data_IF_491682487132
#
_entry.id   IF_491682487132
#
_cell.length_a   1.000
_cell.length_b   1.000
_cell.length_c   1.000
_cell.angle_alpha   90.00
_cell.angle_beta   90.00
_cell.angle_gamma   90.00
#
_symmetry.space_group_name_H-M   'P 1'
#
loop_
_entity.id
_entity.type
_entity.pdbx_description
1 polymer ?
#
# COMPACT_ATOMS: atom_id res chain seq x y z
N UNK A 1 10.64 17.58 -12.28
CA UNK A 1 9.68 17.69 -11.36
C UNK A 1 11.22 16.88 -10.52
N UNK A 2 11.00 17.33 -9.26
CA UNK A 2 12.42 17.36 -8.04
C UNK A 2 11.65 16.23 -7.09
N UNK A 3 12.74 15.19 -6.86
CA UNK A 3 12.40 14.12 -6.45
C UNK A 3 14.02 14.15 -5.25
N UNK A 4 14.18 13.49 -4.08
CA UNK A 4 14.92 12.89 -3.27
C UNK A 4 15.51 11.42 -3.52
N UNK A 5 16.14 11.00 -3.85
CA UNK A 5 16.75 9.21 -4.14
C UNK A 5 17.58 8.73 -2.97
N UNK A 6 17.42 7.38 -2.91
CA UNK A 6 18.09 6.71 -2.61
C UNK A 6 18.02 5.06 -3.59
N UNK A 7 19.35 4.18 -3.32
CA UNK A 7 19.99 3.29 -3.97
C UNK A 7 20.26 2.21 -3.04
N UNK A 8 20.10 1.15 -3.71
CA UNK A 8 20.44 0.28 -2.95
C UNK A 8 21.12 -1.14 -3.99
N UNK A 9 21.34 -0.95 -5.21
CA UNK A 9 21.71 -1.40 -6.12
C UNK A 9 21.14 -2.42 -6.88
N UNK A 10 19.59 -2.80 -6.38
CA UNK A 10 18.45 -3.34 -7.35
C UNK A 10 17.35 -2.13 -7.69
N UNK A 11 16.79 -1.13 -6.47
CA UNK A 11 15.79 -0.18 -6.75
C UNK A 11 16.26 1.18 -6.70
N UNK A 12 16.17 2.06 -7.44
CA UNK A 12 15.99 3.62 -6.81
C UNK A 12 14.58 3.76 -6.01
N UNK A 13 14.63 4.77 -5.24
CA UNK A 13 13.45 5.06 -4.69
C UNK A 13 13.68 6.60 -4.84
N UNK A 14 12.67 7.08 -5.02
CA UNK A 14 12.30 8.24 -5.08
C UNK A 14 11.11 9.03 -4.34
N UNK A 15 11.15 10.31 -3.68
CA UNK A 15 10.36 10.81 -3.00
C UNK A 15 10.23 12.31 -3.72
N UNK A 16 8.70 12.50 -3.99
CA UNK A 16 8.33 13.38 -4.64
C UNK A 16 7.86 14.56 -3.65
N UNK A 17 8.15 15.78 -3.70
CA UNK A 17 7.37 16.80 -2.93
C UNK A 17 5.87 17.21 -3.58
N UNK A 18 5.81 17.12 -4.90
CA UNK A 18 4.56 18.14 -5.47
C UNK A 18 3.69 16.88 -6.81
N UNK A 19 4.21 15.14 -6.27
CA UNK A 19 3.58 14.23 -6.88
C UNK A 19 2.95 13.52 -6.15
N UNK A 20 2.13 13.44 -6.64
CA UNK A 20 0.78 12.01 -6.04
C UNK A 20 0.54 10.81 -6.73
N UNK A 21 1.53 10.10 -6.22
CA UNK A 21 1.17 8.65 -7.03
C UNK A 21 -0.01 7.83 -6.23
N UNK A 22 -1.05 6.87 -6.82
CA UNK A 22 -1.98 5.92 -6.49
C UNK A 22 -2.50 4.74 -7.43
N UNK A 23 -2.65 3.93 -6.93
CA UNK A 23 -3.09 2.66 -7.89
C UNK A 23 -4.63 1.89 -7.28
N UNK A 24 -5.28 1.87 -7.97
CA UNK A 24 -6.33 0.05 -7.42
C UNK A 24 -5.88 -1.28 -8.28
N UNK A 25 -5.45 -1.77 -7.79
CA UNK A 25 -5.05 -3.42 -8.47
C UNK A 25 -6.51 -4.21 -7.76
N UNK A 26 -7.47 -4.88 -8.75
CA UNK A 26 -8.10 -5.40 -8.29
C UNK A 26 -8.09 -7.12 -8.94
N UNK A 27 -7.91 -7.62 -8.26
CA UNK A 27 -7.88 -9.32 -8.50
C UNK A 27 -9.10 -10.48 -8.07
N UNK A 28 -9.27 -11.16 -9.28
CA UNK A 28 -10.22 -12.10 -9.38
C UNK A 28 -9.92 -13.57 -9.49
N UNK A 29 -10.34 -14.75 -8.54
CA UNK A 29 -9.58 -15.61 -9.00
C UNK A 29 -11.06 -16.64 -9.42
N UNK A 30 -10.70 -17.21 -11.23
CA UNK A 30 -11.66 -17.75 -11.66
C UNK A 30 -11.89 -18.97 -11.64
N UNK A 31 -12.66 -20.07 -11.62
CA UNK A 31 -12.55 -21.23 -11.49
C UNK A 31 -14.12 -21.96 -12.84
N UNK A 32 -13.52 -22.67 -13.28
CA UNK A 32 -14.08 -23.96 -14.12
C UNK A 32 -14.63 -25.13 -13.89
N UNK A 33 -15.68 -25.71 -13.99
CA UNK A 33 -16.52 -27.12 -13.82
C UNK A 33 -15.43 -27.67 -14.84
N UNK A 34 -14.81 -28.59 -14.01
CA UNK A 34 -14.28 -29.89 -14.99
C UNK A 34 -15.08 -30.91 -14.85
N UNK A 35 -15.14 -31.58 -15.90
CA UNK A 35 -15.98 -32.65 -16.21
C UNK A 35 -14.77 -34.02 -16.34
N UNK A 36 -14.76 -34.89 -15.43
CA UNK A 36 -14.22 -35.96 -16.38
C UNK A 36 -15.23 -36.79 -16.74
N UNK A 37 -14.47 -37.25 -17.95
CA UNK A 37 -15.37 -38.33 -19.06
C UNK A 37 -15.44 -39.41 -18.40
N UNK A 38 -16.99 -39.74 -17.95
CA UNK A 38 -17.55 -40.79 -18.05
C UNK A 38 -18.01 -40.64 -16.40
N UNK A 39 -17.89 -39.60 -15.79
CA UNK A 39 -18.55 -39.51 -14.48
C UNK A 39 -19.93 -39.15 -14.36
N UNK A 40 -20.96 -39.84 -13.28
CA UNK A 40 -22.33 -39.04 -12.82
C UNK A 40 -22.11 -37.70 -12.83
N UNK A 41 -23.03 -36.63 -13.61
CA UNK A 41 -23.18 -35.02 -13.54
C UNK A 41 -22.89 -34.82 -12.01
N UNK A 42 -23.38 -35.47 -11.22
CA UNK A 42 -23.69 -35.06 -9.64
C UNK A 42 -21.96 -35.01 -8.85
N UNK A 43 -21.23 -34.99 -9.77
CA UNK A 43 -19.34 -35.26 -8.82
C UNK A 43 -18.77 -34.06 -9.76
N UNK A 44 -18.85 -33.04 -10.80
CA UNK A 44 -18.26 -31.78 -10.86
C UNK A 44 -17.67 -31.08 -10.09
N UNK A 45 -16.43 -31.05 -10.14
CA UNK A 45 -15.20 -30.29 -9.29
C UNK A 45 -15.21 -29.16 -10.02
N UNK A 46 -15.04 -28.31 -8.96
CA UNK A 46 -14.43 -26.80 -10.17
C UNK A 46 -12.81 -26.58 -9.34
N UNK A 47 -12.62 -26.30 -10.75
CA UNK A 47 -10.83 -26.06 -10.49
C UNK A 47 -10.51 -24.79 -11.28
N UNK A 48 -9.31 -23.99 -10.40
CA UNK A 48 -8.67 -23.27 -10.39
C UNK A 48 -7.97 -22.83 -11.59
N UNK A 49 -8.76 -21.65 -12.39
CA UNK A 49 -8.04 -21.50 -13.25
C UNK A 49 -6.82 -20.70 -14.30
N UNK A 50 -7.37 -19.50 -13.53
CA UNK A 50 -6.46 -17.97 -13.98
C UNK A 50 -7.10 -16.83 -12.54
N UNK A 51 -6.27 -15.75 -12.51
CA UNK A 51 -6.52 -14.16 -11.72
C UNK A 51 -6.92 -13.81 -13.06
N UNK A 52 -7.76 -13.12 -12.95
CA UNK A 52 -8.30 -11.66 -13.91
C UNK A 52 -7.99 -10.48 -12.94
N UNK A 53 -7.42 -9.40 -13.65
CA UNK A 53 -6.83 -8.65 -12.97
C UNK A 53 -7.81 -7.02 -14.02
N UNK A 54 -7.97 -6.26 -13.06
CA UNK A 54 -8.06 -4.88 -13.32
C UNK A 54 -7.58 -3.99 -12.78
N UNK A 55 -7.36 -2.47 -13.24
CA UNK A 55 -6.48 -1.57 -12.37
C UNK A 55 -6.80 -0.31 -13.12
N UNK A 56 -6.88 0.62 -11.92
CA UNK A 56 -6.87 2.40 -12.36
C UNK A 56 -5.49 2.98 -11.54
N UNK A 57 -4.48 3.52 -12.59
CA UNK A 57 -3.30 4.11 -12.37
C UNK A 57 -3.40 5.16 -12.33
N UNK A 58 -3.08 5.81 -11.34
CA UNK A 58 -3.28 7.72 -11.01
C UNK A 58 -1.93 8.51 -10.72
N UNK A 59 -1.42 9.42 -11.72
CA UNK A 59 -0.17 10.28 -11.23
C UNK A 59 -0.71 11.70 -11.28
N UNK A 60 -0.33 12.46 -10.47
CA UNK A 60 -1.14 13.57 -10.10
C UNK A 60 -0.22 14.77 -9.72
N UNK A 61 0.13 15.72 -10.96
CA UNK A 61 1.27 16.31 -10.19
C UNK A 61 0.31 17.97 -10.75
N UNK A 62 0.18 19.01 -9.43
CA UNK A 62 -0.68 19.82 -9.67
C UNK A 62 -2.08 19.52 -9.96
N UNK A 63 -2.64 20.41 -11.14
CA UNK A 63 -3.94 20.13 -11.68
C UNK A 63 -3.93 18.99 -12.59
N UNK A 64 -2.57 18.69 -13.06
CA UNK A 64 -2.27 17.49 -14.38
C UNK A 64 -2.62 16.04 -13.84
N UNK A 65 -3.17 15.12 -14.11
CA UNK A 65 -3.18 13.82 -13.60
C UNK A 65 -3.05 13.08 -15.29
N UNK A 66 -2.49 12.25 -14.72
CA UNK A 66 -1.88 10.93 -15.80
C UNK A 66 -2.73 10.12 -14.90
N UNK A 67 -3.59 9.29 -15.95
CA UNK A 67 -4.40 8.30 -15.59
C UNK A 67 -4.50 7.08 -16.68
N UNK A 68 -4.16 5.70 -16.27
CA UNK A 68 -3.81 4.67 -16.93
C UNK A 68 -4.97 3.13 -16.75
N UNK A 69 -6.21 3.03 -17.18
CA UNK A 69 -7.13 2.12 -16.87
C UNK A 69 -6.92 1.03 -18.03
N UNK A 70 -6.90 -0.39 -17.55
CA UNK A 70 -6.77 -1.89 -17.74
C UNK A 70 -8.08 -1.70 -18.76
N UNK A 71 -7.73 -2.24 -20.51
CA UNK A 71 -8.42 -2.28 -21.55
C UNK A 71 -9.15 -0.89 -22.28
N UNK A 72 -8.93 0.47 -21.29
CA UNK A 72 -9.21 1.44 -21.73
C UNK A 72 -8.21 2.34 -22.19
N UNK A 73 -6.70 1.95 -22.05
CA UNK A 73 -5.90 3.00 -21.99
C UNK A 73 -5.33 4.29 -21.35
N UNK A 74 -4.50 5.30 -21.74
CA UNK A 74 -3.60 5.84 -20.23
C UNK A 74 -4.67 7.13 -21.21
N UNK A 75 -4.38 8.53 -20.72
CA UNK A 75 -4.40 9.75 -20.81
C UNK A 75 -4.40 10.65 -19.86
N UNK A 76 -3.99 12.19 -20.16
CA UNK A 76 -3.64 13.09 -19.32
C UNK A 76 -4.33 14.26 -19.28
N UNK A 77 -5.49 14.15 -18.26
CA UNK A 77 -6.17 15.29 -17.93
C UNK A 77 -6.17 16.56 -17.12
N UNK A 78 -6.43 17.80 -16.99
CA UNK A 78 -6.95 18.42 -15.40
C UNK A 78 -7.86 17.41 -14.45
N UNK A 79 -7.54 17.67 -13.28
CA UNK A 79 -7.83 16.84 -11.52
C UNK A 79 -9.28 17.43 -12.04
N UNK A 80 -9.50 18.82 -12.42
CA UNK A 80 -11.34 18.78 -12.37
C UNK A 80 -11.98 18.01 -13.64
N UNK A 81 -11.64 17.98 -14.76
CA UNK A 81 -12.11 17.02 -15.66
C UNK A 81 -12.19 14.97 -14.96
N UNK A 82 -11.30 14.92 -14.43
CA UNK A 82 -11.18 13.25 -14.07
C UNK A 82 -12.47 13.35 -12.69
N UNK A 83 -12.74 14.62 -11.83
CA UNK A 83 -13.97 14.85 -10.72
C UNK A 83 -14.91 14.71 -11.27
N UNK A 84 -15.22 15.19 -12.59
CA UNK A 84 -16.85 15.32 -13.11
C UNK A 84 -17.21 13.93 -13.88
N UNK A 85 -16.26 12.87 -13.72
CA UNK A 85 -16.70 11.21 -13.75
C UNK A 85 -16.55 10.75 -12.57
N UNK A 86 -18.10 10.13 -11.84
CA UNK A 86 -18.26 9.77 -10.56
C UNK A 86 -17.66 8.34 -10.09
N UNK A 87 -17.13 7.57 -11.50
CA UNK A 87 -16.73 6.22 -11.21
C UNK A 87 -15.32 6.41 -11.18
N UNK A 88 -14.71 7.52 -12.03
CA UNK A 88 -12.54 7.70 -12.32
C UNK A 88 -12.53 8.48 -10.55
N UNK A 89 -13.21 9.20 -10.55
CA UNK A 89 -13.52 10.02 -8.90
C UNK A 89 -12.81 8.80 -7.62
N UNK A 90 -14.20 8.04 -7.77
CA UNK A 90 -14.76 7.09 -6.55
C UNK A 90 -13.36 6.43 -6.46
N UNK A 91 -12.50 5.94 -7.79
CA UNK A 91 -11.57 4.80 -7.91
C UNK A 91 -10.14 5.90 -7.57
N UNK A 92 -10.07 7.01 -7.87
CA UNK A 92 -9.44 7.95 -7.22
C UNK A 92 -9.28 8.16 -5.94
N UNK A 93 -10.43 8.60 -5.20
CA UNK A 93 -10.41 7.86 -4.01
C UNK A 93 -10.15 7.11 -3.15
N UNK A 94 -10.34 5.69 -3.82
CA UNK A 94 -10.31 4.66 -3.27
C UNK A 94 -8.41 3.96 -3.32
N UNK A 95 -7.94 4.86 -4.60
CA UNK A 95 -6.62 4.63 -5.00
C UNK A 95 -5.71 5.18 -3.61
N UNK A 96 -6.34 6.45 -3.27
CA UNK A 96 -5.75 7.36 -2.74
C UNK A 96 -5.64 6.17 -0.86
N UNK A 97 -6.68 5.43 -0.86
CA UNK A 97 -6.70 4.87 1.09
C UNK A 97 -5.99 3.66 0.45
N UNK A 98 -5.48 3.21 -0.45
CA UNK A 98 -4.81 2.03 -0.88
C UNK A 98 -3.06 2.10 -0.58
N UNK A 99 -3.11 3.35 -1.44
CA UNK A 99 -1.71 3.66 -1.21
C UNK A 99 -0.64 4.00 -0.21
N UNK A 100 0.60 3.40 0.57
CA UNK A 100 0.49 3.51 1.74
C UNK A 100 1.20 5.09 1.76
N UNK A 101 2.37 5.29 0.74
CA UNK A 101 3.12 6.61 0.65
C UNK A 101 3.01 7.21 -0.52
N UNK A 102 1.61 7.74 -0.87
CA UNK A 102 1.87 9.16 -2.31
C UNK A 102 2.67 9.66 -2.81
N UNK A 103 3.93 9.92 -2.37
CA UNK A 103 4.68 10.80 -2.83
C UNK A 103 5.99 10.07 -3.24
N UNK A 104 5.88 8.49 -2.66
CA UNK A 104 6.83 7.66 -2.79
C UNK A 104 6.78 6.82 -4.14
N UNK A 105 7.82 6.26 -5.04
CA UNK A 105 8.05 5.47 -6.25
C UNK A 105 9.24 4.16 -6.09
N UNK A 106 8.91 3.45 -6.72
CA UNK A 106 10.62 2.88 -6.23
C UNK A 106 10.72 2.58 -8.33
N UNK A 107 11.74 2.27 -8.48
CA UNK A 107 12.22 2.10 -10.17
C UNK A 107 13.23 1.15 -9.90
N UNK A 108 12.88 0.20 -10.66
CA UNK A 108 13.79 -1.02 -11.21
C UNK A 108 14.84 -0.99 -11.98
N UNK A 109 16.57 -1.01 -11.42
CA UNK A 109 17.23 -1.17 -12.05
C UNK A 109 18.14 -1.89 -12.96
N UNK A 110 17.96 -2.48 -12.60
CA UNK A 110 18.99 -4.23 -13.26
C UNK A 110 17.65 -4.85 -13.82
N UNK A 111 16.26 -4.58 -14.01
CA UNK A 111 16.03 -5.92 -14.76
C UNK A 111 15.07 -6.64 -13.88
N UNK A 112 15.91 -6.75 -12.83
CA UNK A 112 16.03 -8.08 -12.16
C UNK A 112 14.62 -8.80 -11.14
N UNK A 113 13.73 -7.63 -11.13
CA UNK A 113 12.42 -7.83 -11.41
C UNK A 113 12.00 -8.61 -12.47
N UNK A 114 11.50 -10.35 -12.29
CA UNK A 114 10.91 -11.75 -13.63
C UNK A 114 9.67 -10.96 -13.09
N UNK A 115 9.14 -9.40 -12.97
CA UNK A 115 7.64 -9.51 -12.83
C UNK A 115 7.54 -8.35 -13.99
N UNK A 116 7.36 -8.97 -15.23
CA UNK A 116 6.62 -8.97 -16.34
C UNK A 116 5.54 -10.25 -16.01
N UNK A 117 3.76 -9.68 -15.55
CA UNK A 117 2.96 -10.29 -15.35
C UNK A 117 2.04 -10.18 -16.50
N UNK A 118 2.53 -10.42 -17.72
CA UNK A 118 1.73 -10.19 -18.91
C UNK A 118 0.33 -10.54 -18.79
N UNK A 119 -0.53 -11.06 -17.83
CA UNK A 119 -1.77 -11.43 -17.15
C UNK A 119 -2.09 -9.65 -16.37
N UNK A 120 -1.42 -8.65 -15.95
CA UNK A 120 -1.59 -7.52 -15.68
C UNK A 120 -0.68 -6.12 -16.73
N UNK A 121 -0.11 -6.72 -17.05
CA UNK A 121 0.61 -5.35 -18.18
C UNK A 121 1.02 -6.02 -19.33
N UNK A 122 0.90 -4.96 -20.38
CA UNK A 122 0.84 -5.63 -21.94
C UNK A 122 2.53 -5.48 -22.01
N UNK A 123 3.02 -4.56 -21.43
CA UNK A 123 4.38 -3.98 -21.39
C UNK A 123 5.16 -4.07 -20.68
N UNK A 124 6.25 -4.46 -20.59
CA UNK A 124 7.17 -3.74 -19.12
C UNK A 124 7.11 -2.68 -19.02
N UNK A 125 7.12 -2.43 -17.12
CA UNK A 125 7.60 -1.30 -16.78
C UNK A 125 7.87 -1.32 -15.39
N UNK A 126 8.77 -0.64 -14.99
CA UNK A 126 9.93 -0.24 -13.88
C UNK A 126 9.63 0.65 -13.21
N UNK A 127 8.42 1.30 -12.77
CA UNK A 127 7.92 2.49 -11.66
C UNK A 127 7.11 2.01 -11.20
N UNK A 128 6.66 1.94 -10.23
CA UNK A 128 5.66 1.26 -8.86
C UNK A 128 5.60 1.58 -7.60
N UNK A 129 4.37 1.30 -7.10
CA UNK A 129 3.90 2.22 -6.06
C UNK A 129 4.01 1.04 -5.20
N UNK A 130 4.24 1.45 -3.63
CA UNK A 130 3.48 0.45 -2.78
C UNK A 130 1.88 0.66 -2.38
N UNK A 131 0.74 -0.24 -2.76
CA UNK A 131 -0.41 -0.33 -2.84
C UNK A 131 -0.84 -1.94 -2.35
N UNK A 132 -1.87 -1.85 -1.56
CA UNK A 132 -2.74 -2.54 -0.99
C UNK A 132 -3.74 -3.00 -1.94
N UNK A 133 -4.67 -4.17 -2.59
CA UNK A 133 -4.86 -4.65 -3.87
C UNK A 133 -6.15 -5.14 -3.25
N UNK A 134 -6.92 -4.83 -3.80
CA UNK A 134 -8.54 -5.96 -3.93
C UNK A 134 -8.25 -7.43 -4.07
N UNK A 135 -8.52 -8.46 -3.50
CA UNK A 135 -8.23 -9.62 -3.93
C UNK A 135 -9.87 -10.56 -3.74
N UNK A 136 -10.68 -10.50 -4.81
CA UNK A 136 -11.93 -11.54 -4.88
C UNK A 136 -11.52 -12.75 -5.02
N UNK A 137 -12.24 -13.76 -4.19
CA UNK A 137 -12.74 -15.22 -4.76
C UNK A 137 -14.17 -15.14 -5.27
N UNK A 138 -14.64 -15.60 -6.42
CA UNK A 138 -15.58 -16.13 -7.25
C UNK A 138 -16.57 -17.22 -6.02
N UNK A 139 -15.51 -18.03 -5.98
CA UNK A 139 -15.88 -19.61 -5.30
C UNK A 139 -16.59 -19.76 -3.64
N UNK A 140 -15.15 -19.09 -2.94
CA UNK A 140 -15.87 -18.62 -1.46
C UNK A 140 -16.67 -17.39 -1.20
N UNK A 141 -16.85 -16.66 -2.94
CA UNK A 141 -17.72 -15.49 -2.70
C UNK A 141 -17.27 -14.47 -1.24
N UNK A 142 -16.29 -14.61 -1.49
CA UNK A 142 -15.09 -13.41 -0.47
C UNK A 142 -14.77 -12.32 -1.06
N UNK A 143 -14.20 -11.32 -0.69
CA UNK A 143 -13.27 -10.30 -1.26
C UNK A 143 -12.74 -9.86 0.21
N UNK A 144 -10.81 -9.37 -0.14
CA UNK A 144 -10.54 -9.01 0.98
C UNK A 144 -9.69 -7.69 0.40
N UNK A 145 -9.14 -6.60 1.19
CA UNK A 145 -8.17 -5.94 1.39
C UNK A 145 -6.65 -6.93 0.74
N UNK A 146 -5.51 -7.00 0.48
CA UNK A 146 -4.49 -7.90 0.74
C UNK A 146 -3.06 -6.59 0.86
N UNK A 147 -2.15 -6.81 2.04
CA UNK A 147 -0.94 -6.11 1.72
C UNK A 147 -0.12 -5.91 0.71
N UNK A 148 0.38 -5.26 -0.44
CA UNK A 148 1.46 -5.82 -1.17
C UNK A 148 2.22 -4.77 -1.48
N UNK A 149 3.48 -5.15 -1.45
CA UNK A 149 4.65 -3.89 -1.37
C UNK A 149 5.01 -2.91 -2.42
N UNK A 150 4.84 -3.47 -3.72
CA UNK A 150 5.13 -2.20 -4.75
C UNK A 150 4.07 -3.42 -6.19
N UNK A 151 3.05 -3.05 -6.10
CA UNK A 151 1.93 -4.42 -7.16
C UNK A 151 1.57 -3.36 -8.63
N UNK A 152 1.69 -2.06 -8.23
CA UNK A 152 0.96 -1.02 -9.41
C UNK A 152 2.10 -0.17 -10.38
N UNK A 153 2.35 -0.87 -11.11
CA UNK A 153 3.40 -0.18 -12.22
C UNK A 153 2.76 0.47 -13.38
N UNK A 154 3.46 1.89 -13.17
CA UNK A 154 3.42 2.83 -14.35
C UNK A 154 4.09 2.63 -15.66
N UNK A 155 3.31 3.26 -16.86
CA UNK A 155 3.82 2.53 -18.12
C UNK A 155 4.55 4.12 -18.36
N UNK A 156 4.50 4.92 -17.90
CA UNK A 156 5.27 6.30 -18.11
C UNK A 156 6.38 6.55 -16.74
N UNK A 157 7.58 7.33 -17.08
CA UNK A 157 8.34 7.68 -16.14
C UNK A 157 7.36 9.25 -15.45
N UNK A 158 7.00 9.06 -13.68
CA UNK A 158 7.05 10.29 -13.53
C UNK A 158 7.58 11.56 -14.01
N UNK A 159 8.90 12.10 -13.95
CA UNK A 159 9.27 12.56 -14.89
C UNK A 159 8.79 13.76 -16.22
N UNK A 160 8.37 12.35 -17.03
CA UNK A 160 7.30 12.68 -17.93
C UNK A 160 6.19 13.33 -17.93
N UNK A 161 5.47 13.12 -17.27
CA UNK A 161 3.98 13.85 -16.67
C UNK A 161 4.29 15.28 -16.93
N UNK A 162 5.04 16.09 -16.12
CA UNK A 162 5.27 17.75 -16.43
C UNK A 162 5.24 18.22 -18.30
N UNK A 163 5.95 17.39 -18.66
CA UNK A 163 6.09 17.97 -20.40
C UNK A 163 4.64 17.01 -21.15
N UNK A 164 3.93 16.25 -20.46
CA UNK A 164 2.92 15.41 -21.68
C UNK A 164 2.15 16.81 -21.46
N UNK A 165 1.38 16.56 -22.69
CA UNK A 165 0.15 17.28 -22.62
C UNK A 165 -0.92 17.11 -22.78
N UNK A 166 -1.62 18.16 -22.42
CA UNK A 166 -3.41 17.45 -22.25
C UNK A 166 -4.08 17.03 -22.99
N UNK A 167 -5.06 15.76 -22.85
CA UNK A 167 -5.76 15.22 -23.82
C UNK A 167 -6.77 16.71 -24.33
N UNK A 168 -6.81 16.70 -25.58
CA UNK A 168 -8.20 17.55 -26.08
C UNK A 168 -9.37 16.64 -25.62
N UNK A 169 -10.71 17.66 -25.97
CA UNK A 169 -12.20 17.64 -25.39
C UNK A 169 -12.35 16.26 -25.97
N UNK A 170 -11.89 16.47 -27.50
CA UNK A 170 -12.31 15.32 -28.02
C UNK A 170 -11.31 13.78 -27.42
N UNK A 171 -10.57 14.04 -27.20
CA UNK A 171 -9.74 12.84 -26.33
C UNK A 171 -10.40 12.19 -25.61
N UNK A 172 -11.12 13.09 -24.15
CA UNK A 172 -11.39 12.58 -22.72
C UNK A 172 -13.23 11.96 -23.46
N UNK A 173 -13.65 13.10 -24.32
CA UNK A 173 -15.03 12.59 -24.79
C UNK A 173 -14.81 10.96 -25.51
N UNK A 174 -14.11 10.64 -25.84
CA UNK A 174 -13.75 9.08 -26.59
C UNK A 174 -13.56 8.20 -25.54
N UNK A 175 -12.26 8.41 -24.68
CA UNK A 175 -12.09 7.87 -23.33
C UNK A 175 -12.95 7.47 -22.17
N UNK A 176 -13.86 8.43 -22.24
CA UNK A 176 -14.59 8.22 -21.10
C UNK A 176 -15.66 7.61 -22.12
N UNK A 177 -16.13 7.51 -22.80
CA UNK A 177 -17.20 6.50 -23.68
C UNK A 177 -16.76 5.54 -23.49
N UNK A 178 -15.70 5.35 -24.12
CA UNK A 178 -15.06 3.52 -23.77
C UNK A 178 -14.63 3.19 -22.31
N UNK A 179 -14.25 3.81 -21.61
CA UNK A 179 -14.55 3.95 -19.92
C UNK A 179 -16.08 3.38 -19.40
N UNK A 180 -16.70 3.74 -20.24
CA UNK A 180 -18.23 3.75 -19.95
C UNK A 180 -18.61 2.68 -20.43
N UNK A 181 -17.84 2.20 -21.16
CA UNK A 181 -18.81 1.01 -21.76
C UNK A 181 -18.16 -0.15 -21.75
N UNK A 182 -17.32 -0.08 -20.68
CA UNK A 182 -16.81 -1.24 -19.59
C UNK A 182 -18.43 -2.11 -19.30
N UNK A 183 -17.92 -3.33 -19.19
CA UNK A 183 -19.51 -4.16 -18.87
C UNK A 183 -19.98 -3.76 -17.19
N UNK A 184 -18.95 -3.57 -16.23
CA UNK A 184 -19.31 -3.94 -15.22
C UNK A 184 -20.32 -1.96 -14.73
N UNK A 185 -19.93 -1.06 -15.77
CA UNK A 185 -20.51 -0.02 -15.94
C UNK A 185 -21.57 -0.09 -16.33
N UNK A 186 -21.94 -0.45 -17.69
CA UNK A 186 -22.81 -0.55 -18.25
C UNK A 186 -23.85 -1.58 -17.84
N UNK A 187 -24.09 -2.18 -17.18
CA UNK A 187 -24.77 -3.11 -16.32
C UNK A 187 -25.29 -2.54 -15.08
N UNK A 188 -24.55 -1.66 -14.56
CA UNK A 188 -24.60 -1.33 -13.29
C UNK A 188 -24.42 -1.68 -11.82
N UNK A 189 -23.60 -3.10 -12.26
CA UNK A 189 -22.83 -4.28 -11.32
C UNK A 189 -21.57 -2.69 -10.82
N UNK A 190 -20.80 -1.93 -11.35
CA UNK A 190 -20.51 -1.06 -10.57
C UNK A 190 -20.87 -0.12 -9.13
N UNK A 191 -21.97 -0.15 -9.58
CA UNK A 191 -23.21 0.98 -8.42
C UNK A 191 -22.90 -0.04 -6.78
N UNK A 192 -23.19 -1.50 -7.21
CA UNK A 192 -23.44 -2.37 -5.86
C UNK A 192 -21.61 -2.40 -5.28
N UNK A 193 -20.95 -2.73 -6.62
CA UNK A 193 -19.39 -2.68 -6.26
C UNK A 193 -19.13 -2.03 -5.66
N UNK A 194 -19.27 -0.84 -5.80
CA UNK A 194 -18.73 0.46 -4.82
C UNK A 194 -18.75 0.86 -3.61
N UNK A 195 -19.90 0.66 -3.62
CA UNK A 195 -20.15 0.36 -1.89
C UNK A 195 -19.60 -0.17 -1.45
N UNK A 196 -19.61 -1.76 -1.64
CA UNK A 196 -18.94 -2.96 -0.95
C UNK A 196 -17.07 -2.11 -0.96
N UNK A 197 -16.46 -1.75 -2.26
CA UNK A 197 -14.85 -1.63 -2.02
C UNK A 197 -15.25 -0.34 -1.37
N UNK A 198 -15.52 0.85 -1.22
CA UNK A 198 -15.43 1.81 -0.30
C UNK A 198 -15.29 1.17 1.15
N UNK A 199 -16.68 0.32 1.42
CA UNK A 199 -16.02 -0.33 2.78
C UNK A 199 -15.65 -0.95 3.54
N UNK A 200 -15.11 -2.00 1.96
CA UNK A 200 -13.83 -3.26 2.36
C UNK A 200 -12.58 -2.56 2.26
N UNK A 201 -12.36 -1.32 2.11
CA UNK A 201 -11.05 -0.51 2.11
C UNK A 201 -11.23 0.35 3.28
N UNK A 202 -12.12 0.98 3.66
CA UNK A 202 -12.21 1.65 4.96
C UNK A 202 -12.13 1.34 5.90
N UNK A 203 -12.92 -0.24 6.01
CA UNK A 203 -12.46 -1.53 7.28
C UNK A 203 -11.03 -1.92 7.28
N UNK A 204 -10.36 -2.15 5.89
CA UNK A 204 -9.15 -2.78 6.10
C UNK A 204 -8.25 -1.60 6.45
N UNK A 205 -8.27 -0.11 6.20
CA UNK A 205 -8.04 1.44 6.54
C UNK A 205 -7.86 1.26 8.18
N UNK A 206 -9.23 1.45 8.68
CA UNK A 206 -9.20 1.31 9.67
C UNK A 206 -8.21 0.25 11.14
N UNK A 207 -8.63 -1.09 10.48
CA UNK A 207 -7.97 -1.96 11.61
C UNK A 207 -6.08 -1.64 11.31
N UNK A 208 -5.74 -1.00 9.83
CA UNK A 208 -4.06 -0.72 10.00
C UNK A 208 -4.02 0.34 10.71
N UNK A 209 -4.61 1.32 11.36
CA UNK A 209 -4.57 2.27 12.07
C UNK A 209 -4.93 1.84 13.71
N UNK A 210 -5.68 0.97 13.82
CA UNK A 210 -5.72 0.03 15.26
C UNK A 210 -4.48 -0.11 15.57
N UNK A 211 -4.21 -1.27 14.40
CA UNK A 211 -2.88 -1.49 14.72
C UNK A 211 -1.79 -0.85 15.02
N UNK A 212 -1.48 0.47 13.91
CA UNK A 212 -0.88 1.52 14.56
C UNK A 212 -0.88 2.03 16.17
N UNK A 213 -1.73 2.12 16.20
CA UNK A 213 -2.33 2.64 17.63
C UNK A 213 -1.39 1.87 18.52
N UNK A 214 -2.21 0.60 18.61
CA UNK A 214 -1.82 -0.50 19.73
C UNK A 214 0.02 -0.74 20.03
N UNK A 215 0.61 -0.44 18.59
CA UNK A 215 2.05 -0.72 18.48
C UNK A 215 2.60 1.10 19.28
N UNK A 216 2.12 1.54 18.57
CA UNK A 216 2.47 3.13 19.88
C UNK A 216 2.10 2.94 21.32
N UNK A 217 1.08 2.20 21.89
CA UNK A 217 0.60 2.36 22.99
C UNK A 217 1.71 1.44 23.92
N UNK A 218 1.94 0.26 23.48
CA UNK A 218 3.60 -0.83 23.55
C UNK A 218 4.91 -0.07 23.74
N UNK A 219 4.87 0.87 22.66
CA UNK A 219 6.23 1.71 22.97
C UNK A 219 6.05 2.85 23.86
N UNK A 220 4.84 3.61 24.26
CA UNK A 220 4.68 4.36 25.16
C UNK A 220 4.81 3.83 26.68
N UNK A 221 4.43 2.71 26.62
CA UNK A 221 4.62 2.18 28.33
C UNK A 221 5.59 1.54 28.46
N UNK A 222 6.35 0.69 27.18
CA UNK A 222 7.75 0.50 27.51
C UNK A 222 9.05 1.74 27.88
N UNK A 223 8.11 2.67 27.20
CA UNK A 223 9.49 4.03 27.46
C UNK A 223 9.54 4.74 28.73
N UNK A 224 7.62 4.68 29.34
CA UNK A 224 7.60 4.85 30.71
C UNK A 224 8.42 4.07 31.97
N UNK A 225 8.20 2.39 31.26
CA UNK A 225 8.98 1.83 31.91
C UNK A 225 10.16 1.48 32.16
N UNK A 226 10.96 1.84 31.04
CA UNK A 226 12.49 2.30 31.07
C UNK A 226 12.65 3.56 31.68
N UNK A 227 12.02 4.43 31.91
CA UNK A 227 12.16 6.02 32.40
C UNK A 227 11.90 5.48 33.74
N UNK A 228 11.55 5.25 34.47
CA UNK A 228 11.12 4.26 35.98
C UNK A 228 11.99 3.79 36.12
N UNK A 229 12.72 2.54 35.83
CA UNK A 229 14.12 2.12 35.93
C UNK A 229 15.18 2.69 36.05
N UNK A 230 15.13 4.24 34.91
CA UNK A 230 16.39 4.86 35.24
C UNK A 230 16.19 5.56 36.34
N UNK A 231 14.90 5.39 37.28
CA UNK A 231 14.86 6.88 38.24
C UNK A 231 15.02 5.55 39.56
N UNK A 232 15.08 4.55 39.38
CA UNK A 232 15.18 3.59 40.37
C UNK A 232 16.76 3.43 40.27
N UNK A 233 17.31 3.29 39.64
CA UNK A 233 19.23 3.07 39.47
C UNK A 233 19.82 4.27 40.44
N UNK A 234 19.21 4.89 41.45
CA UNK A 234 19.87 5.62 41.96
C UNK A 234 19.64 5.76 43.26
N UNK A 235 18.67 4.05 43.69
CA UNK A 235 18.67 4.20 44.93
C UNK A 235 18.83 2.45 45.17
N UNK A 236 19.42 2.70 46.42
CA UNK A 236 20.61 1.96 47.54
C UNK A 236 19.66 0.35 47.35
N UNK A 237 20.71 -0.62 46.75
CA UNK A 237 20.46 -2.14 46.93
C UNK A 237 19.81 -2.19 45.19
N UNK A 238 19.63 -1.42 44.06
CA UNK A 238 19.20 -1.63 42.90
C UNK A 238 20.55 -1.53 42.25
N UNK A 239 20.78 -2.90 41.51
CA UNK A 239 22.36 -3.24 41.04
C UNK A 239 21.58 -3.38 39.62
N UNK A 240 22.74 -3.50 38.29
CA UNK A 240 22.14 -4.19 36.91
C UNK A 240 21.73 -5.25 36.87
N UNK A 241 21.84 -6.32 37.81
CA UNK A 241 21.29 -7.29 38.06
C UNK A 241 20.04 -7.69 38.41
N UNK A 242 19.23 -6.56 39.18
CA UNK A 242 18.12 -6.26 39.79
C UNK A 242 17.28 -5.72 38.67
N UNK A 243 17.89 -4.34 38.14
CA UNK A 243 17.17 -3.45 36.94
C UNK A 243 17.17 -4.63 35.78
N UNK A 244 17.95 -4.93 35.69
CA UNK A 244 18.42 -6.04 34.34
C UNK A 244 16.77 -7.27 34.29
N UNK A 245 16.55 -7.75 35.60
CA UNK A 245 15.71 -8.67 35.83
C UNK A 245 13.99 -8.51 36.01
N UNK A 246 14.13 -6.67 36.29
CA UNK A 246 12.95 -5.94 36.33
C UNK A 246 12.55 -5.99 34.50
N UNK A 247 13.34 -4.89 34.36
CA UNK A 247 13.72 -5.15 32.78
C UNK A 247 12.82 -6.65 31.99
N UNK A 248 13.17 -6.97 31.95
CA UNK A 248 12.59 -8.05 31.26
C UNK A 248 11.38 -8.65 31.66
N UNK A 249 10.90 -8.59 32.90
CA UNK A 249 9.49 -8.45 32.96
C UNK A 249 8.35 -7.26 32.66
N UNK A 250 8.96 -5.98 32.60
CA UNK A 250 7.88 -4.77 32.06
C UNK A 250 8.24 -4.36 30.54
N UNK A 251 9.37 -4.50 29.84
CA UNK A 251 8.95 -4.71 28.57
C UNK A 251 8.94 -5.80 27.68
N UNK A 252 8.01 -5.44 26.37
CA UNK A 252 7.77 -6.07 25.15
C UNK A 252 9.39 -6.79 24.68
N UNK A 253 8.82 -7.58 23.81
CA UNK A 253 9.61 -8.09 22.84
C UNK A 253 10.59 -7.00 22.15
N UNK A 254 9.76 -6.15 21.54
CA UNK A 254 9.83 -5.22 20.71
C UNK A 254 10.70 -4.32 21.35
N UNK A 255 9.87 -3.82 22.52
CA UNK A 255 11.27 -2.78 23.41
C UNK A 255 12.84 -3.69 23.84
N UNK A 256 12.59 -4.32 23.54
CA UNK A 256 13.79 -5.10 24.31
C UNK A 256 15.11 -4.89 23.16
N UNK A 257 14.57 -4.90 22.01
CA UNK A 257 15.52 -4.65 20.79
C UNK A 257 15.87 -3.05 20.82
N UNK A 258 15.08 -2.12 21.34
CA UNK A 258 15.41 -0.68 21.19
C UNK A 258 15.91 -0.30 22.85
N UNK A 259 15.44 -0.72 23.60
CA UNK A 259 16.11 -0.44 24.80
C UNK A 259 17.09 -1.41 25.43
N UNK A 260 17.99 -2.50 25.15
CA UNK A 260 18.68 -3.37 25.88
C UNK A 260 19.92 -2.62 25.88
N UNK A 261 20.42 -1.90 24.80
CA UNK A 261 21.69 -1.49 25.11
C UNK A 261 21.83 -0.12 26.21
N UNK A 262 20.92 0.31 26.10
CA UNK A 262 20.70 1.51 27.42
C UNK A 262 20.26 0.39 28.77
N UNK A 263 19.70 -0.01 28.85
CA UNK A 263 19.57 -0.97 30.49
C UNK A 263 20.89 -1.23 30.49
N UNK A 264 21.67 -2.19 29.72
CA UNK A 264 22.87 -2.76 30.00
C UNK A 264 23.66 -2.03 30.50
N UNK A 265 23.93 -0.71 30.11
CA UNK A 265 24.64 0.69 30.72
C UNK A 265 24.47 1.32 31.73
N UNK A 266 23.05 1.24 32.17
CA UNK A 266 22.65 2.26 33.39
C UNK A 266 23.13 2.36 34.09
N UNK A 267 23.88 1.45 35.30
CA UNK A 267 24.64 1.50 35.66
C UNK A 267 25.66 2.63 35.87
N UNK A 268 26.37 2.25 34.76
CA UNK A 268 27.59 2.88 33.99
C UNK A 268 27.32 4.68 33.54
N UNK A 269 25.92 5.26 33.71
CA UNK A 269 25.72 6.45 33.42
C UNK A 269 25.02 7.35 34.57
N UNK A 270 25.39 8.51 34.55
CA UNK A 270 24.88 9.42 35.32
C UNK A 270 23.14 9.70 34.54
N UNK A 271 22.24 9.44 35.98
CA UNK A 271 20.87 9.46 35.76
C UNK A 271 19.89 10.24 34.09
N UNK A 272 20.59 11.39 34.58
CA UNK A 272 20.00 12.64 33.81
C UNK A 272 20.58 12.41 32.24
N UNK A 273 21.87 11.50 31.85
CA UNK A 273 22.15 11.39 30.48
C UNK A 273 21.09 9.74 30.29
N UNK A 274 21.04 8.69 31.11
CA UNK A 274 20.05 8.16 30.68
C UNK A 274 18.69 8.26 30.42
N UNK A 275 18.28 9.40 30.89
CA UNK A 275 16.73 9.94 30.62
C UNK A 275 16.98 10.92 29.46
N UNK A 276 17.90 11.18 29.24
CA UNK A 276 17.97 12.07 27.42
C UNK A 276 18.34 11.17 26.70
N UNK A 277 18.69 9.95 26.76
CA UNK A 277 18.70 9.38 25.72
C UNK A 277 17.20 8.34 25.38
N UNK A 278 17.02 8.25 26.36
CA UNK A 278 15.40 7.33 26.70
C UNK A 278 14.42 8.43 25.96
N UNK A 279 14.68 9.66 26.14
CA UNK A 279 13.20 10.82 25.60
C UNK A 279 13.85 11.06 23.99
N UNK A 280 14.93 10.68 23.69
CA UNK A 280 15.27 11.23 22.34
C UNK A 280 15.39 9.78 21.36
N UNK A 281 15.39 8.50 21.89
CA UNK A 281 14.41 7.66 21.07
C UNK A 281 13.16 7.19 21.26
#
# INVERSE_FOLDING_TARGET
>A
MNSTTRCNGLYTYHTFKNVEFSGVLDKYKIYAYTQEHGIHPDNTTTTYIRNIYDYHLFIRYDNKVYLDIKGCGDIVMTFAQLQKNHYLKLYYDISLMLTNNKQFIMEDLQFNSNYHDPYIYEEKRVWSINTAYIEGDEQANTRNVVDNEFNCYYKISPYDLENKRYATQKEIDAFTRNYMSKYEIRTKIFNKKSVHYYNLVFEYCFSQMEKELDELKAFFEDKKNILNLATLSDKQGMNSDVLMLIYKHLVSPEGNDYYEYIISNLENRKRLKSVAMIMEA
#
